data_IF_594605075811
#
_entry.id   IF_594605075811
#
_cell.length_a   1.000
_cell.length_b   1.000
_cell.length_c   1.000
_cell.angle_alpha   90.00
_cell.angle_beta   90.00
_cell.angle_gamma   90.00
#
_symmetry.space_group_name_H-M   'P 1'
#
loop_
_entity.id
_entity.type
_entity.pdbx_description
1 polymer ?
#
# COMPACT_ATOMS: atom_id res chain seq x y z
N UNK A 1 24.65 12.77 -54.77
CA UNK A 1 25.06 12.27 -53.29
C UNK A 1 24.75 12.16 -52.22
N UNK A 2 23.70 11.69 -51.23
CA UNK A 2 23.22 11.93 -49.81
C UNK A 2 23.61 10.96 -49.07
N UNK A 3 24.39 11.12 -48.10
CA UNK A 3 24.97 10.31 -46.87
C UNK A 3 24.07 10.51 -45.55
N UNK A 4 23.22 8.92 -45.47
CA UNK A 4 22.72 8.41 -44.84
C UNK A 4 23.45 8.53 -43.08
N UNK A 5 23.31 9.36 -42.15
CA UNK A 5 23.79 8.69 -40.99
C UNK A 5 22.99 8.40 -40.22
N UNK A 6 22.96 6.84 -39.95
CA UNK A 6 22.22 6.03 -39.05
C UNK A 6 23.06 6.00 -37.51
N UNK A 7 22.67 7.23 -36.76
CA UNK A 7 22.53 7.14 -35.52
C UNK A 7 22.06 5.88 -34.56
N UNK A 8 22.68 5.08 -34.69
CA UNK A 8 22.09 4.38 -33.73
C UNK A 8 22.57 4.66 -32.27
N UNK A 9 22.17 4.89 -31.22
CA UNK A 9 22.31 4.73 -29.64
C UNK A 9 23.14 4.09 -29.12
N UNK A 10 24.44 3.80 -29.35
CA UNK A 10 24.86 2.35 -28.70
C UNK A 10 24.49 2.39 -26.99
N UNK A 11 23.68 1.92 -26.21
CA UNK A 11 23.56 1.77 -24.53
C UNK A 11 24.59 1.23 -24.25
N UNK A 12 25.32 2.05 -23.37
CA UNK A 12 26.52 1.56 -22.86
C UNK A 12 26.80 0.39 -21.98
N UNK A 13 27.35 -0.72 -22.11
CA UNK A 13 27.81 -2.29 -21.60
C UNK A 13 27.31 -2.08 -20.00
N UNK A 14 27.47 -0.63 -19.40
CA UNK A 14 27.04 -0.55 -17.97
C UNK A 14 25.39 -0.23 -17.75
N UNK A 15 24.79 0.25 -18.64
CA UNK A 15 23.38 0.82 -18.90
C UNK A 15 22.87 -0.91 -18.97
N UNK A 16 23.40 -1.56 -19.52
CA UNK A 16 22.91 -3.03 -20.04
C UNK A 16 23.30 -4.10 -18.62
N UNK A 17 24.51 -3.91 -17.74
CA UNK A 17 24.55 -4.55 -16.49
C UNK A 17 23.49 -4.63 -15.74
N UNK A 18 22.96 -2.68 -15.55
CA UNK A 18 22.43 -2.31 -14.57
C UNK A 18 20.81 -2.75 -14.87
N UNK A 19 20.36 -2.55 -15.85
CA UNK A 19 19.26 -3.30 -16.50
C UNK A 19 18.82 -4.76 -16.09
N UNK A 20 20.16 -5.53 -16.24
CA UNK A 20 19.86 -6.95 -15.80
C UNK A 20 19.73 -7.23 -14.50
N UNK A 21 20.71 -6.61 -13.77
CA UNK A 21 20.48 -6.96 -11.85
C UNK A 21 19.19 -6.03 -11.65
N UNK A 22 18.38 -4.95 -11.96
CA UNK A 22 16.76 -4.92 -11.79
C UNK A 22 16.05 -6.04 -11.82
N UNK A 23 16.12 -6.64 -12.86
CA UNK A 23 15.29 -7.38 -13.12
C UNK A 23 15.11 -8.88 -12.09
N UNK A 24 16.55 -8.92 -11.92
CA UNK A 24 17.04 -10.27 -10.97
C UNK A 24 16.55 -9.97 -9.29
N UNK A 25 16.52 -8.95 -8.57
CA UNK A 25 16.62 -7.98 -7.41
C UNK A 25 14.83 -8.64 -7.11
N UNK A 26 14.69 -9.31 -5.99
CA UNK A 26 13.91 -9.99 -5.38
C UNK A 26 14.14 -8.52 -4.45
N UNK A 27 12.02 -8.22 -4.41
CA UNK A 27 11.80 -7.35 -2.91
C UNK A 27 10.44 -8.05 -2.06
N UNK A 28 11.29 -8.30 -0.82
CA UNK A 28 10.75 -9.01 0.44
C UNK A 28 9.52 -7.53 0.65
N UNK A 29 8.35 -8.08 0.62
CA UNK A 29 7.26 -6.76 0.89
C UNK A 29 6.66 -7.06 2.27
N UNK A 30 5.81 -6.18 2.86
CA UNK A 30 4.95 -6.61 4.19
C UNK A 30 3.69 -5.66 3.71
N UNK A 31 2.53 -6.50 3.86
CA UNK A 31 1.19 -5.50 3.22
C UNK A 31 0.31 -5.61 4.65
N UNK A 32 0.54 -4.58 5.02
CA UNK A 32 -0.38 -4.91 6.46
C UNK A 32 -1.73 -4.00 6.32
N UNK A 33 -2.88 -4.42 7.50
CA UNK A 33 -4.36 -4.45 7.03
C UNK A 33 -4.78 -4.61 5.58
N UNK A 34 -4.35 -6.20 5.29
CA UNK A 34 -4.48 -6.03 3.75
C UNK A 34 -5.50 -6.61 3.40
N UNK A 35 -6.85 -6.62 3.87
CA UNK A 35 -7.67 -6.79 3.32
C UNK A 35 -7.92 -7.63 2.26
N UNK A 36 -8.51 -7.35 1.29
CA UNK A 36 -8.30 -8.28 -0.10
C UNK A 36 -7.23 -8.11 -0.99
N UNK A 37 -6.72 -7.49 -0.47
CA UNK A 37 -5.72 -6.76 -1.34
C UNK A 37 -5.63 -5.85 -2.36
N UNK A 38 -6.61 -4.86 -2.34
CA UNK A 38 -6.75 -3.52 -3.31
C UNK A 38 -5.59 -3.15 -4.19
N UNK A 39 -4.65 -2.62 -2.99
CA UNK A 39 -3.48 -1.79 -2.85
C UNK A 39 -2.16 -3.14 -3.96
N UNK A 40 -2.30 -4.63 -3.80
CA UNK A 40 -1.64 -5.13 -4.00
C UNK A 40 -2.02 -5.88 -5.52
N UNK A 41 -3.31 -5.87 -6.23
CA UNK A 41 -3.54 -6.53 -7.11
C UNK A 41 -2.56 -6.58 -8.24
N UNK A 42 -2.15 -5.09 -8.62
CA UNK A 42 -1.41 -4.65 -9.43
C UNK A 42 -0.24 -4.71 -9.57
N UNK A 43 0.86 -5.18 -8.11
CA UNK A 43 1.90 -4.84 -8.66
C UNK A 43 2.79 -5.88 -9.04
N UNK A 44 2.53 -7.65 -9.43
CA UNK A 44 2.93 -8.04 -10.66
C UNK A 44 3.40 -7.75 -11.87
N UNK A 45 2.41 -6.63 -12.29
CA UNK A 45 2.74 -5.79 -13.48
C UNK A 45 3.56 -4.97 -13.64
N UNK A 46 4.27 -4.69 -12.08
CA UNK A 46 5.35 -3.46 -12.42
C UNK A 46 6.20 -3.93 -11.79
N UNK A 47 6.58 -5.46 -11.07
CA UNK A 47 7.81 -5.81 -10.64
C UNK A 47 7.17 -7.27 -10.65
N UNK A 48 7.81 -8.32 -11.04
CA UNK A 48 7.22 -9.78 -10.94
C UNK A 48 8.11 -10.60 -9.63
N UNK A 49 9.68 -9.87 -9.32
CA UNK A 49 10.27 -10.89 -7.96
C UNK A 49 9.72 -10.46 -7.50
N UNK A 50 8.59 -10.53 -6.62
CA UNK A 50 8.58 -10.28 -5.30
C UNK A 50 8.06 -11.31 -3.90
N UNK A 51 8.48 -11.32 -3.09
CA UNK A 51 7.54 -11.74 -1.67
C UNK A 51 6.92 -10.87 -1.02
N UNK A 52 5.34 -11.31 -0.88
CA UNK A 52 4.62 -10.70 -0.28
C UNK A 52 3.88 -11.57 0.90
N UNK A 53 4.38 -10.65 2.02
CA UNK A 53 3.64 -11.47 3.41
C UNK A 53 2.88 -10.25 3.85
N UNK A 54 1.12 -10.79 3.49
CA UNK A 54 -0.16 -9.90 4.03
C UNK A 54 -0.31 -10.12 5.28
N UNK A 55 -0.84 -9.61 6.44
CA UNK A 55 -1.30 -9.49 7.32
C UNK A 55 -2.88 -9.25 7.66
N UNK A 56 -3.56 -9.91 8.23
CA UNK A 56 -5.55 -9.44 7.88
C UNK A 56 -5.87 -10.16 9.41
N UNK A 57 -6.59 -9.44 10.11
CA UNK A 57 -6.89 -10.26 11.23
C UNK A 57 -8.56 -10.96 11.01
N UNK A 58 -9.05 -10.15 9.87
CA UNK A 58 -10.25 -10.84 9.72
C UNK A 58 -9.59 -12.21 8.55
N UNK A 59 -10.25 -13.54 9.54
CA UNK A 59 -9.58 -14.66 8.65
C UNK A 59 -10.61 -14.87 7.37
N UNK A 60 -12.02 -14.22 7.18
CA UNK A 60 -12.52 -14.90 6.03
C UNK A 60 -12.19 -14.05 4.96
N UNK A 61 -11.39 -13.12 5.24
CA UNK A 61 -10.73 -11.45 4.62
C UNK A 61 -9.29 -12.45 3.97
N UNK A 62 -8.11 -12.88 5.08
CA UNK A 62 -7.47 -13.72 4.70
C UNK A 62 -7.05 -14.49 4.45
N UNK A 63 -8.22 -15.35 4.03
CA UNK A 63 -8.86 -16.93 3.25
C UNK A 63 -8.85 -16.11 1.73
N UNK A 64 -9.65 -15.05 1.66
CA UNK A 64 -10.07 -14.86 0.05
C UNK A 64 -8.86 -13.77 -0.07
N UNK A 65 -8.05 -13.49 0.54
CA UNK A 65 -6.90 -12.56 0.41
C UNK A 65 -5.88 -13.87 -0.71
N UNK A 66 -5.59 -14.74 0.65
CA UNK A 66 -4.91 -16.24 -0.25
C UNK A 66 -5.36 -16.45 -1.51
N UNK A 67 -6.90 -16.78 -1.45
CA UNK A 67 -7.51 -17.40 -2.82
C UNK A 67 -6.66 -16.24 -4.47
N UNK A 68 -7.03 -15.24 -3.57
CA UNK A 68 -7.02 -13.93 -5.38
C UNK A 68 -5.34 -14.18 -5.34
N UNK A 69 -4.57 -13.91 -3.78
CA UNK A 69 -2.67 -14.01 -4.66
C UNK A 69 -2.49 -15.95 -4.09
N UNK A 70 -2.46 -16.34 -4.47
CA UNK A 70 -2.07 -17.78 -4.17
C UNK A 70 -0.59 -17.96 -3.71
N UNK A 71 0.15 -17.12 -4.46
CA UNK A 71 2.25 -17.22 -4.29
C UNK A 71 2.13 -16.45 -3.03
N UNK A 72 1.61 -15.55 -2.38
CA UNK A 72 1.73 -14.04 -1.25
C UNK A 72 1.18 -15.07 0.07
N UNK A 73 2.70 -14.85 1.17
CA UNK A 73 2.30 -15.14 2.50
C UNK A 73 0.91 -14.65 3.41
N UNK A 74 0.14 -15.46 4.32
CA UNK A 74 -0.85 -14.67 4.77
C UNK A 74 -0.93 -14.66 6.26
N UNK A 75 -0.81 -13.77 6.68
CA UNK A 75 -0.58 -14.07 8.52
C UNK A 75 -1.67 -13.59 9.09
N UNK A 76 -2.83 -14.53 9.50
CA UNK A 76 -3.59 -14.23 10.68
C UNK A 76 -3.38 -13.70 11.55
N UNK A 77 -3.95 -12.57 11.91
CA UNK A 77 -3.27 -11.44 13.18
C UNK A 77 -3.26 -10.13 13.29
N UNK A 78 -3.01 -9.40 14.54
CA UNK A 78 -2.73 -7.64 14.64
C UNK A 78 -1.67 -7.59 13.68
N UNK A 79 -2.21 -6.54 12.65
CA UNK A 79 -0.72 -6.03 11.36
C UNK A 79 -0.03 -5.59 12.40
N UNK A 80 -0.64 -4.39 13.71
CA UNK A 80 0.75 -3.44 14.76
C UNK A 80 1.87 -4.45 14.84
N UNK A 81 0.86 -5.70 16.06
CA UNK A 81 2.29 -6.37 16.93
C UNK A 81 2.90 -7.23 15.63
N UNK A 82 2.79 -7.25 14.33
CA UNK A 82 3.21 -8.00 13.51
C UNK A 82 4.27 -7.15 13.03
N UNK A 83 4.14 -5.35 12.38
CA UNK A 83 4.93 -4.70 12.24
C UNK A 83 6.17 -4.22 13.05
N UNK A 84 5.70 -4.88 14.49
CA UNK A 84 6.89 -4.13 15.73
C UNK A 84 8.05 -5.46 15.30
N UNK A 85 7.37 -6.39 15.08
CA UNK A 85 8.04 -7.85 15.75
C UNK A 85 8.68 -8.32 14.06
N UNK A 86 8.27 -7.88 13.35
CA UNK A 86 8.92 -8.26 11.31
C UNK A 86 9.50 -7.37 10.83
N UNK A 87 9.54 -5.75 10.95
CA UNK A 87 9.51 -4.83 10.11
C UNK A 87 11.38 -4.76 9.51
N UNK A 88 12.16 -5.30 9.99
CA UNK A 88 13.05 -5.30 9.74
C UNK A 88 14.00 -6.82 8.09
N UNK A 89 12.68 -7.64 8.57
CA UNK A 89 12.54 -8.47 7.42
C UNK A 89 12.00 -7.95 6.02
N UNK A 90 11.77 -6.78 5.97
CA UNK A 90 11.21 -6.17 4.63
C UNK A 90 12.08 -5.22 4.00
N UNK A 91 12.12 -5.06 2.41
CA UNK A 91 12.50 -3.89 1.79
C UNK A 91 11.15 -2.39 1.63
N UNK A 92 10.06 -3.16 1.67
CA UNK A 92 8.66 -2.28 1.45
C UNK A 92 7.62 -2.62 2.71
N UNK A 93 7.45 -1.65 3.31
CA UNK A 93 6.33 -1.34 4.30
C UNK A 93 5.07 -1.23 3.25
N UNK A 94 4.01 -1.38 3.28
CA UNK A 94 2.39 -1.09 2.76
C UNK A 94 1.74 -1.22 4.06
N UNK A 95 1.08 0.13 4.65
CA UNK A 95 0.42 -0.20 6.01
C UNK A 95 -0.95 0.85 5.63
N UNK A 96 -2.18 0.26 6.10
CA UNK A 96 -3.40 0.84 5.70
C UNK A 96 -4.30 0.66 6.75
N UNK A 97 -3.76 1.30 8.07
CA UNK A 97 -4.67 1.62 9.16
C UNK A 97 -6.05 1.26 9.22
N UNK A 98 -6.87 1.09 10.33
CA UNK A 98 -7.88 1.30 10.52
C UNK A 98 -8.48 2.80 10.32
N UNK A 99 -9.01 3.01 9.44
CA UNK A 99 -10.04 4.84 9.16
C UNK A 99 -11.11 4.85 10.18
N UNK A 100 -12.27 4.08 10.97
CA UNK A 100 -13.39 4.52 11.30
C UNK A 100 -13.31 5.95 12.31
N UNK A 101 -12.48 5.97 13.37
CA UNK A 101 -12.05 7.31 14.22
C UNK A 101 -11.23 8.05 13.45
N UNK A 102 -10.75 8.56 12.29
CA UNK A 102 -10.58 9.56 11.50
C UNK A 102 -11.29 9.80 10.35
N UNK A 103 -12.47 9.42 10.21
CA UNK A 103 -12.99 9.88 8.65
C UNK A 103 -14.44 10.62 9.11
N UNK A 104 -14.46 11.67 8.10
CA UNK A 104 -15.26 12.54 8.68
C UNK A 104 -16.78 11.99 7.75
N UNK A 105 -16.87 10.99 6.93
CA UNK A 105 -18.30 10.09 7.42
C UNK A 105 -18.66 9.20 8.37
N UNK A 106 -17.83 9.98 9.43
CA UNK A 106 -18.25 9.53 11.17
C UNK A 106 -19.50 10.81 11.38
N UNK A 107 -19.13 12.10 10.81
CA UNK A 107 -20.34 13.14 11.08
C UNK A 107 -21.57 12.88 10.61
N UNK A 108 -21.54 12.55 8.99
CA UNK A 108 -22.63 12.48 8.06
C UNK A 108 -24.38 11.93 9.17
N UNK A 109 -24.19 10.98 9.74
CA UNK A 109 -24.79 10.30 10.10
C UNK A 109 -25.47 11.30 11.46
N UNK A 110 -24.83 11.84 11.59
CA UNK A 110 -25.37 12.96 13.34
C UNK A 110 -25.65 14.15 12.57
N UNK A 111 -25.97 14.58 11.66
CA UNK A 111 -26.90 15.49 11.06
C UNK A 111 -27.75 15.23 10.36
N UNK A 112 -28.34 13.74 9.93
CA UNK A 112 -29.48 13.49 9.11
C UNK A 112 -29.87 12.49 11.00
N UNK A 113 -29.64 11.94 11.94
CA UNK A 113 -30.45 11.62 12.89
C UNK A 113 -30.16 12.00 14.15
N UNK A 114 -30.90 12.48 14.88
CA UNK A 114 -31.17 13.47 15.77
C UNK A 114 -30.24 12.48 17.01
N UNK A 115 -30.01 11.13 17.39
CA UNK A 115 -28.94 10.74 18.24
C UNK A 115 -27.92 10.87 17.51
N UNK A 116 -27.26 11.53 18.92
CA UNK A 116 -25.89 12.33 19.66
C UNK A 116 -24.93 11.31 18.86
N UNK A 117 -23.94 11.34 18.13
CA UNK A 117 -22.78 10.49 17.98
C UNK A 117 -21.91 10.90 18.95
N UNK A 118 -21.83 9.50 19.82
CA UNK A 118 -20.59 9.36 20.81
C UNK A 118 -19.24 9.77 20.46
N UNK A 119 -19.20 10.99 21.07
CA UNK A 119 -17.44 11.02 20.75
C UNK A 119 -16.49 10.09 21.00
N UNK A 120 -15.34 10.07 19.56
CA UNK A 120 -14.51 8.53 20.12
C UNK A 120 -13.32 9.66 19.16
N UNK A 121 -12.14 9.41 20.28
CA UNK A 121 -10.99 9.51 20.07
C UNK A 121 -10.49 9.24 18.93
N UNK A 122 -9.60 9.85 18.09
CA UNK A 122 -8.78 9.22 17.08
C UNK A 122 -7.75 8.06 17.28
N UNK A 123 -7.58 7.23 16.68
CA UNK A 123 -7.01 5.64 17.08
C UNK A 123 -5.67 6.52 16.88
N UNK A 124 -4.83 6.97 17.74
CA UNK A 124 -3.67 6.36 17.48
C UNK A 124 -2.62 5.93 16.89
N UNK A 125 -2.44 5.10 17.29
CA UNK A 125 -1.92 3.87 16.46
C UNK A 125 -1.52 4.09 15.02
N UNK A 126 -2.44 4.78 14.32
CA UNK A 126 -2.11 5.54 12.93
C UNK A 126 -0.84 6.46 12.91
N UNK A 127 -0.23 7.32 14.17
CA UNK A 127 0.48 8.02 13.83
C UNK A 127 1.61 7.25 15.00
N UNK A 128 1.53 6.08 15.63
CA UNK A 128 2.82 5.65 16.05
C UNK A 128 3.41 4.74 15.04
N UNK A 129 2.46 4.24 14.29
CA UNK A 129 3.47 3.63 13.06
C UNK A 129 3.92 4.33 12.17
N UNK A 130 3.62 5.76 11.91
CA UNK A 130 4.16 6.54 11.15
C UNK A 130 5.30 6.72 11.63
N UNK A 131 5.66 7.46 12.82
CA UNK A 131 6.55 7.51 13.77
C UNK A 131 7.86 6.67 13.81
N UNK A 132 7.26 5.15 14.21
CA UNK A 132 7.68 4.07 14.40
C UNK A 132 8.82 3.82 12.71
N UNK A 133 7.65 4.10 11.24
CA UNK A 133 8.60 3.47 10.86
C UNK A 133 9.60 4.68 10.06
N UNK A 134 9.10 5.75 10.55
CA UNK A 134 9.95 7.37 10.09
C UNK A 134 11.37 7.17 10.77
N UNK A 135 11.63 6.16 11.97
CA UNK A 135 12.58 6.38 12.67
C UNK A 135 13.20 5.31 12.37
N UNK A 136 12.52 3.80 12.96
CA UNK A 136 13.53 3.05 13.13
C UNK A 136 13.51 1.83 11.54
N UNK A 137 12.43 2.38 10.77
CA UNK A 137 12.65 1.51 9.64
C UNK A 137 13.89 1.99 8.37
N UNK A 138 14.37 1.32 7.58
CA UNK A 138 15.54 1.46 6.95
C UNK A 138 15.10 1.70 5.27
N UNK A 139 14.01 0.39 4.96
CA UNK A 139 13.57 0.54 3.98
C UNK A 139 12.74 1.50 3.25
N UNK A 140 11.35 1.22 2.13
CA UNK A 140 10.74 2.06 2.00
C UNK A 140 9.55 1.96 2.28
N UNK A 141 8.91 3.17 2.53
CA UNK A 141 7.32 2.77 3.18
C UNK A 141 6.40 3.42 2.72
N UNK A 142 5.19 3.12 2.72
CA UNK A 142 3.48 4.49 2.60
C UNK A 142 2.60 3.65 3.73
N UNK A 143 2.69 4.47 4.46
CA UNK A 143 1.16 4.70 5.47
C UNK A 143 0.05 5.27 4.65
N UNK A 144 -1.16 4.86 4.41
CA UNK A 144 -2.65 5.16 4.01
C UNK A 144 -3.64 4.98 4.99
N UNK A 145 -4.04 6.25 4.72
CA UNK A 145 -5.35 6.72 5.43
C UNK A 145 -6.25 7.49 4.55
N UNK A 146 -7.61 8.00 5.31
CA UNK A 146 -8.39 9.00 4.92
C UNK A 146 -7.81 10.42 4.81
N UNK A 147 -8.54 11.11 4.45
CA UNK A 147 -8.37 12.76 5.02
C UNK A 147 -9.11 12.83 6.01
N UNK A 148 -8.75 12.92 7.55
CA UNK A 148 -9.56 12.86 8.64
C UNK A 148 -10.51 14.18 8.76
N UNK A 149 -11.29 14.36 9.85
CA UNK A 149 -11.96 15.62 10.39
C UNK A 149 -11.09 16.55 10.57
N UNK A 150 -10.09 16.17 11.89
CA UNK A 150 -9.17 17.17 12.57
C UNK A 150 -8.02 17.20 11.20
N UNK A 151 -7.29 18.59 11.62
CA UNK A 151 -5.67 18.80 10.95
C UNK A 151 -5.08 17.48 11.30
N UNK A 152 -3.98 17.30 10.43
CA UNK A 152 -3.49 15.49 10.89
C UNK A 152 -2.35 15.95 11.69
N UNK A 153 -2.01 15.26 12.71
CA UNK A 153 -0.83 15.81 13.30
C UNK A 153 0.70 15.60 12.72
N UNK A 154 0.68 14.61 11.83
CA UNK A 154 1.99 14.53 10.71
C UNK A 154 1.55 14.94 9.56
N UNK A 155 1.95 16.28 8.97
CA UNK A 155 2.03 15.84 7.56
C UNK A 155 2.19 15.03 6.38
N UNK A 156 1.20 14.68 5.94
CA UNK A 156 1.21 13.57 4.31
C UNK A 156 0.55 14.04 3.21
N UNK A 157 0.74 13.51 2.49
CA UNK A 157 1.03 13.69 1.03
C UNK A 157 -0.12 13.33 0.37
N UNK A 158 -0.77 14.34 0.11
CA UNK A 158 -2.44 14.02 -0.43
C UNK A 158 -2.94 13.77 -1.84
N UNK A 159 -3.45 13.08 -1.97
CA UNK A 159 -4.00 11.91 -3.29
C UNK A 159 -5.05 11.80 -3.17
N UNK A 160 -6.24 12.48 -4.15
CA UNK A 160 -7.41 12.37 -3.78
C UNK A 160 -8.27 12.25 -2.71
N UNK A 161 -8.71 11.49 -2.23
CA UNK A 161 -9.55 11.49 -0.84
C UNK A 161 -8.77 10.80 0.36
N UNK A 162 -6.96 10.45 0.24
CA UNK A 162 -6.34 9.84 1.15
C UNK A 162 -5.38 11.06 1.07
N UNK A 163 -4.89 10.71 2.50
CA UNK A 163 -3.65 10.76 3.08
C UNK A 163 -2.38 9.61 3.04
N UNK A 164 -1.12 10.16 2.61
CA UNK A 164 0.06 8.85 2.50
C UNK A 164 1.16 9.97 3.31
N UNK A 165 1.74 8.96 3.65
CA UNK A 165 2.87 8.99 4.75
C UNK A 165 3.99 8.55 4.23
N UNK A 166 4.89 8.91 3.98
CA UNK A 166 6.13 8.46 2.87
C UNK A 166 7.52 8.61 3.17
N UNK A 167 9.18 8.17 3.18
CA UNK A 167 9.99 8.34 3.09
C UNK A 167 10.45 8.64 1.50
N UNK A 168 9.66 9.04 0.55
CA UNK A 168 9.79 9.22 -0.89
C UNK A 168 8.43 10.23 -1.03
N UNK A 169 8.46 10.96 -2.27
CA UNK A 169 7.66 11.76 -2.74
C UNK A 169 6.66 11.00 -3.52
N UNK A 170 5.34 10.67 -3.33
CA UNK A 170 4.14 10.18 -3.65
C UNK A 170 3.55 10.71 -5.48
N UNK A 171 3.83 10.28 -6.31
CA UNK A 171 3.56 10.66 -7.63
C UNK A 171 2.60 11.26 -7.87
N UNK A 172 2.28 12.29 -8.39
CA UNK A 172 0.66 13.06 -8.83
C UNK A 172 -0.12 11.95 -9.77
N UNK A 173 -0.80 11.45 -9.08
CA UNK A 173 -1.93 10.78 -10.33
C UNK A 173 -3.53 11.00 -9.95
N UNK A 174 -4.41 11.40 -11.25
CA UNK A 174 -5.08 11.52 -10.91
C UNK A 174 -6.31 9.93 -10.16
N UNK A 175 -6.64 10.53 -8.86
CA UNK A 175 -7.14 9.46 -8.37
C UNK A 175 -8.80 8.57 -9.27
N UNK A 176 -9.16 7.61 -9.29
CA UNK A 176 -10.23 7.04 -10.01
C UNK A 176 -11.22 7.57 -8.78
N UNK A 177 -12.44 7.72 -9.32
CA UNK A 177 -13.72 8.36 -8.42
C UNK A 177 -14.83 7.14 -8.69
N UNK A 178 -15.42 7.21 -7.86
CA UNK A 178 -16.28 6.30 -7.60
C UNK A 178 -17.66 7.04 -6.40
N UNK A 179 -18.45 7.31 -7.07
CA UNK A 179 -20.16 7.72 -6.61
C UNK A 179 -20.45 7.11 -5.44
N UNK A 180 -20.04 7.69 -4.32
CA UNK A 180 -20.73 6.78 -2.85
C UNK A 180 -22.24 7.20 -2.93
N UNK A 181 -23.20 5.80 -3.15
CA UNK A 181 -24.63 6.43 -2.81
C UNK A 181 -25.00 5.00 -2.47
N UNK A 182 -26.13 5.70 -1.22
CA UNK A 182 -26.65 4.54 -0.61
C UNK A 182 -28.02 3.53 -1.32
N UNK A 183 -27.68 3.95 -2.34
CA UNK A 183 -28.53 3.02 -3.79
C UNK A 183 -28.49 1.58 -3.65
N UNK A 184 -29.34 0.84 -4.17
CA UNK A 184 -29.47 -0.45 -4.34
C UNK A 184 -28.40 -1.24 -5.21
N UNK A 185 -27.95 -0.57 -5.88
CA UNK A 185 -26.54 -1.08 -6.75
C UNK A 185 -25.20 -0.12 -6.63
N UNK A 186 -24.95 0.30 -4.97
CA UNK A 186 -23.19 0.59 -4.84
C UNK A 186 -22.78 -0.89 -4.49
N UNK A 187 -23.01 -1.88 -4.12
CA UNK A 187 -22.01 -3.00 -4.02
C UNK A 187 -21.22 -3.43 -5.53
N UNK A 188 -22.58 -3.36 -6.60
CA UNK A 188 -22.32 -4.01 -7.66
C UNK A 188 -20.88 -2.42 -8.63
N UNK A 189 -21.38 -1.52 -8.37
CA UNK A 189 -20.54 -0.82 -8.86
C UNK A 189 -19.12 -0.72 -8.35
N UNK A 190 -18.88 -0.57 -6.69
CA UNK A 190 -18.04 -1.37 -6.22
C UNK A 190 -17.50 -2.24 -6.60
N UNK A 191 -17.75 -3.52 -6.91
CA UNK A 191 -17.27 -4.92 -7.87
C UNK A 191 -16.29 -4.33 -9.09
N UNK A 192 -17.21 -3.57 -9.77
CA UNK A 192 -16.48 -3.25 -11.03
C UNK A 192 -15.29 -2.11 -11.08
N UNK A 193 -15.69 -1.44 -9.92
CA UNK A 193 -14.69 -0.61 -9.67
C UNK A 193 -13.42 -1.12 -8.99
N UNK A 194 -13.18 -2.29 -8.14
CA UNK A 194 -11.99 -3.07 -7.69
C UNK A 194 -11.96 -4.53 -8.11
N UNK A 195 -12.33 -4.74 -9.57
CA UNK A 195 -12.22 -5.72 -10.40
C UNK A 195 -12.49 -7.01 -9.31
N UNK A 196 -13.59 -6.58 -8.84
CA UNK A 196 -14.06 -7.96 -7.65
C UNK A 196 -15.04 -8.64 -7.42
N UNK A 197 -15.43 -9.67 -6.96
CA UNK A 197 -16.67 -10.24 -6.59
C UNK A 197 -16.96 -9.88 -4.90
N UNK A 198 -17.06 -9.38 -4.30
CA UNK A 198 -17.24 -9.15 -2.86
C UNK A 198 -18.27 -9.67 -1.88
N UNK A 199 -19.20 -10.49 -3.10
CA UNK A 199 -19.91 -11.62 -2.68
C UNK A 199 -19.83 -12.93 -2.13
N UNK A 200 -18.46 -12.87 -2.45
CA UNK A 200 -17.61 -14.51 -2.00
C UNK A 200 -17.78 -14.23 -0.90
N UNK A 201 -17.61 -13.20 0.26
CA UNK A 201 -17.28 -12.72 1.62
C UNK A 201 -18.42 -13.43 2.23
N UNK A 202 -18.05 -14.45 3.28
CA UNK A 202 -19.01 -15.04 4.32
C UNK A 202 -18.79 -14.55 6.19
N UNK A 203 -18.05 -13.65 6.12
CA UNK A 203 -17.90 -13.51 7.33
C UNK A 203 -18.95 -12.54 8.02
N UNK A 204 -18.65 -11.86 9.51
CA UNK A 204 -19.66 -10.80 9.98
C UNK A 204 -19.57 -9.32 9.09
N UNK A 205 -18.66 -8.77 8.52
CA UNK A 205 -18.88 -7.43 8.49
C UNK A 205 -19.51 -7.14 7.02
N UNK A 206 -20.23 -6.00 7.03
CA UNK A 206 -21.10 -5.71 5.98
C UNK A 206 -20.06 -5.54 4.73
N UNK A 207 -20.31 -6.04 2.94
CA UNK A 207 -19.81 -5.93 2.28
C UNK A 207 -19.44 -4.70 1.31
N UNK A 208 -20.66 -3.49 1.90
CA UNK A 208 -20.58 -2.36 1.26
C UNK A 208 -19.39 -1.41 1.71
N UNK A 209 -18.78 -1.40 3.23
CA UNK A 209 -18.08 -1.54 4.49
C UNK A 209 -16.54 -1.78 3.84
N UNK A 210 -16.42 -3.15 3.67
CA UNK A 210 -15.47 -3.74 2.55
C UNK A 210 -14.98 -2.84 1.68
N UNK A 211 -15.99 -3.10 1.16
CA UNK A 211 -15.37 -2.82 -0.67
C UNK A 211 -15.26 -1.26 -0.38
N UNK A 212 -15.92 -0.61 -0.01
CA UNK A 212 -15.61 0.98 0.28
C UNK A 212 -14.10 1.36 0.96
N UNK A 213 -14.30 0.63 1.84
CA UNK A 213 -12.35 0.46 2.64
C UNK A 213 -11.53 0.15 1.98
N UNK A 214 -11.40 -0.87 0.66
CA UNK A 214 -10.69 -1.29 -0.28
C UNK A 214 -9.68 0.13 -0.95
N UNK A 215 -8.16 -0.61 -0.72
CA UNK A 215 -7.17 0.93 -1.28
C UNK A 215 -7.72 0.67 -2.87
N UNK A 216 -7.55 1.79 -3.71
CA UNK A 216 -7.87 1.54 -4.88
C UNK A 216 -6.40 0.94 -5.44
N UNK A 217 -6.58 -0.23 -6.79
CA UNK A 217 -5.95 -0.98 -7.32
C UNK A 217 -4.60 -0.17 -8.36
N UNK A 218 -5.31 0.70 -8.90
CA UNK A 218 -4.30 1.82 -9.98
C UNK A 218 -3.72 2.99 -8.55
N UNK A 219 -3.89 3.19 -8.02
CA UNK A 219 -3.19 4.10 -7.01
C UNK A 219 -2.09 2.98 -6.00
N UNK A 220 -2.52 2.18 -6.13
CA UNK A 220 -1.30 0.75 -5.69
C UNK A 220 -0.32 0.48 -6.04
N UNK A 221 -0.70 0.45 -7.81
CA UNK A 221 0.01 0.08 -8.72
C UNK A 221 0.91 1.68 -9.14
N UNK A 222 0.39 2.61 -8.96
CA UNK A 222 1.61 3.77 -9.78
C UNK A 222 2.33 4.11 -8.22
N UNK A 223 1.57 4.46 -6.72
CA UNK A 223 2.86 3.97 -5.78
C UNK A 223 3.72 3.23 -5.85
N UNK A 224 3.38 1.83 -6.23
CA UNK A 224 4.15 0.85 -6.01
C UNK A 224 5.52 0.70 -7.26
N UNK A 225 5.14 1.22 -8.41
CA UNK A 225 6.51 1.65 -9.25
C UNK A 225 7.16 2.19 -8.78
N UNK A 226 6.77 3.72 -8.58
CA UNK A 226 7.69 4.33 -7.54
C UNK A 226 8.70 3.87 -6.54
N UNK A 227 7.81 2.70 -5.49
CA UNK A 227 8.83 2.26 -4.53
C UNK A 227 10.02 1.32 -5.30
N UNK A 228 9.77 0.97 -6.48
CA UNK A 228 10.84 -0.03 -7.21
C UNK A 228 11.68 0.90 -7.93
N UNK A 229 11.33 2.15 -8.12
CA UNK A 229 12.26 3.18 -9.32
C UNK A 229 13.21 3.34 -7.96
N UNK A 230 12.87 3.54 -6.40
CA UNK A 230 13.57 4.22 -5.60
C UNK A 230 14.43 3.04 -4.78
N UNK A 231 14.02 1.64 -4.73
CA UNK A 231 14.77 0.59 -4.18
C UNK A 231 15.65 0.54 -5.65
N UNK A 232 15.89 0.05 -6.53
CA UNK A 232 16.64 -0.01 -7.67
C UNK A 232 17.99 0.96 -7.29
N UNK A 233 17.49 2.14 -7.17
CA UNK A 233 18.38 3.63 -7.47
C UNK A 233 19.12 3.42 -6.07
N UNK A 234 18.86 2.87 -5.26
CA UNK A 234 19.74 2.63 -4.12
C UNK A 234 21.04 2.22 -4.24
N UNK A 235 22.37 2.95 -4.24
CA UNK A 235 23.34 2.01 -4.64
C UNK A 235 23.12 0.87 -3.32
N UNK A 236 23.80 -0.06 -4.01
CA UNK A 236 23.82 -1.71 -3.53
C UNK A 236 25.11 -1.35 -2.75
N UNK A 237 24.88 -1.60 -1.36
CA UNK A 237 25.95 -1.53 -0.09
C UNK A 237 27.10 -2.90 -0.75
N UNK A 238 27.97 -2.69 -1.51
CA UNK A 238 28.91 -3.49 -1.51
C UNK A 238 29.65 -3.93 -0.14
N UNK A 239 28.83 -5.26 0.20
CA UNK A 239 30.03 -5.72 1.34
C UNK A 239 31.13 -6.06 1.11
N UNK A 240 31.45 -4.88 1.87
CA UNK A 240 33.68 -5.11 1.39
C UNK A 240 33.36 -6.18 2.14
N UNK A 241 34.27 -6.72 1.69
CA UNK A 241 35.10 -8.00 2.42
C UNK A 241 35.83 -7.62 3.22
N UNK A 242 36.29 -6.78 3.65
CA UNK A 242 37.20 -6.43 5.10
C UNK A 242 36.50 -5.55 6.35
N UNK A 243 35.85 -6.21 6.79
CA UNK A 243 35.79 -6.35 7.98
C UNK A 243 36.00 -7.64 8.86
N UNK A 244 37.12 -7.81 8.82
CA UNK A 244 38.12 -8.66 9.76
C UNK A 244 38.90 -8.02 10.81
N UNK A 245 38.87 -7.73 12.02
CA UNK A 245 39.68 -7.53 13.19
C UNK A 245 39.85 -6.07 13.13
N UNK A 246 38.97 -5.68 14.54
CA UNK A 246 40.21 -5.25 15.34
C UNK A 246 39.32 -5.12 16.80
N UNK A 247 40.03 -5.94 17.97
CA UNK A 247 40.00 -5.60 19.19
C UNK A 247 38.54 -5.11 20.31
#
# INVERSE_FOLDING_TARGET
>A
MMLNSFGGAFRSAAEFLKTDQSITMKIKILNLYACLGGNRYKWDEVHDNIEVTAVEIDEELARLYKERFPNDAVVVGDAHQYLLDHYKEYDFIWSSPPCPTHSRARFWNSVSDKTATVPVYPDMMLYQEILFLQHYFKGVYVVENVIPYYKPLIPGQKRGRHLYWSNFAIPNFKARHIQISSGKNELHRLCDFHDYNFYQYKGCQRLDKIARNLVDYNAGKIIFKQVVDVILQKPTKQVGLFESCNF
#
